data_IF_879367411560
#
_entry.id   IF_879367411560
#
_cell.length_a   1.000
_cell.length_b   1.000
_cell.length_c   1.000
_cell.angle_alpha   90.00
_cell.angle_beta   90.00
_cell.angle_gamma   90.00
#
_symmetry.space_group_name_H-M   'P 1'
#
loop_
_entity.id
_entity.type
_entity.pdbx_description
1 polymer ?
#
# COMPACT_ATOMS: atom_id res chain seq x y z
N UNK A 1 3.64 7.54 59.85
CA UNK A 1 4.69 6.68 59.05
C UNK A 1 4.41 6.13 57.99
N UNK A 2 5.41 5.81 57.03
CA UNK A 2 5.51 5.41 55.51
C UNK A 2 5.67 3.85 56.00
N UNK A 3 6.14 3.40 56.96
CA UNK A 3 6.83 2.06 56.89
C UNK A 3 5.50 1.12 57.83
N UNK A 4 4.75 1.62 58.66
CA UNK A 4 3.00 1.04 58.83
C UNK A 4 2.77 0.86 57.48
N UNK A 5 2.81 1.89 56.66
CA UNK A 5 1.42 2.04 55.59
C UNK A 5 2.02 0.61 54.73
N UNK A 6 3.39 1.31 54.57
CA UNK A 6 3.42 -0.18 53.29
C UNK A 6 3.35 -1.58 54.19
N UNK A 7 3.97 -1.86 55.21
CA UNK A 7 3.40 -3.21 56.03
C UNK A 7 1.85 -3.38 55.82
N UNK A 8 1.08 -2.46 56.40
CA UNK A 8 -0.21 -3.14 56.15
C UNK A 8 -0.49 -2.83 54.45
N UNK A 9 0.00 -2.18 53.36
CA UNK A 9 -0.40 -2.05 52.42
C UNK A 9 0.08 -3.59 51.55
N UNK A 10 1.23 -4.04 52.17
CA UNK A 10 1.91 -5.59 51.75
C UNK A 10 0.65 -6.57 51.95
N UNK A 11 0.28 -6.27 53.15
CA UNK A 11 -0.42 -7.28 53.82
C UNK A 11 -1.99 -7.60 53.31
N UNK A 12 -2.42 -6.46 53.23
CA UNK A 12 -3.47 -6.40 52.02
C UNK A 12 -3.21 -6.43 50.89
N UNK A 13 -2.52 -6.35 49.53
CA UNK A 13 -1.96 -7.02 48.65
C UNK A 13 -1.25 -7.59 48.15
N UNK A 14 -0.86 -8.33 48.68
CA UNK A 14 0.67 -9.64 48.89
C UNK A 14 -0.07 -10.83 49.69
N UNK A 15 -0.78 -10.61 50.82
CA UNK A 15 -1.27 -11.65 51.44
C UNK A 15 -2.22 -12.36 51.76
N UNK A 16 -3.55 -11.04 51.79
CA UNK A 16 -4.93 -11.08 51.33
C UNK A 16 -5.31 -11.74 49.88
N UNK A 17 -6.15 -12.65 50.01
CA UNK A 17 -5.63 -13.07 48.48
C UNK A 17 -6.80 -13.26 47.96
N UNK A 18 -8.53 -12.80 48.11
CA UNK A 18 -9.86 -13.09 48.37
C UNK A 18 -9.19 -11.19 47.54
N UNK A 19 -8.83 -10.16 48.49
CA UNK A 19 -8.44 -8.89 48.42
C UNK A 19 -8.36 -8.61 46.43
N UNK A 20 -7.44 -9.14 46.52
CA UNK A 20 -6.33 -9.01 45.12
C UNK A 20 -7.24 -9.66 44.17
N UNK A 21 -7.72 -10.74 44.28
CA UNK A 21 -8.67 -11.60 43.03
C UNK A 21 -9.74 -10.63 43.02
N UNK A 22 -10.40 -10.39 43.86
CA UNK A 22 -11.80 -9.29 43.55
C UNK A 22 -11.18 -7.87 42.61
N UNK A 23 -10.32 -7.53 43.08
CA UNK A 23 -9.75 -6.07 42.65
C UNK A 23 -9.08 -6.28 41.33
N UNK A 24 -8.74 -7.62 40.69
CA UNK A 24 -8.28 -7.10 39.59
C UNK A 24 -9.00 -8.54 39.13
N UNK A 25 -9.52 -9.15 38.87
CA UNK A 25 -10.29 -10.30 38.18
C UNK A 25 -11.73 -10.06 38.36
N UNK A 26 -12.65 -9.76 38.68
CA UNK A 26 -13.79 -9.31 39.18
C UNK A 26 -14.41 -8.09 38.42
N UNK A 27 -15.33 -8.33 38.06
CA UNK A 27 -15.98 -6.85 37.53
C UNK A 27 -16.05 -6.45 36.03
N UNK A 28 -16.82 -6.17 35.61
CA UNK A 28 -16.65 -5.14 33.45
C UNK A 28 -15.96 -4.59 33.78
N UNK A 29 -15.17 -3.63 34.51
CA UNK A 29 -14.70 -2.85 34.63
C UNK A 29 -13.27 -3.08 34.80
N UNK A 30 -11.66 -2.77 34.43
CA UNK A 30 -11.01 -3.64 35.06
C UNK A 30 -10.01 -2.22 35.81
N UNK A 31 -9.59 -2.30 36.60
CA UNK A 31 -8.73 -1.44 37.77
C UNK A 31 -7.46 -0.57 36.82
N UNK A 32 -6.81 -1.36 36.03
CA UNK A 32 -6.07 -0.53 35.46
C UNK A 32 -5.51 -0.69 33.96
N UNK A 33 -4.92 -0.40 33.04
CA UNK A 33 -4.45 -0.10 32.06
C UNK A 33 -3.25 0.25 31.55
N UNK A 34 -2.45 -0.99 30.81
CA UNK A 34 -1.03 0.21 30.75
C UNK A 34 -1.26 0.83 29.74
N UNK A 35 -0.44 2.22 29.23
CA UNK A 35 0.03 2.83 28.49
C UNK A 35 1.10 2.70 27.43
N UNK A 36 1.13 3.07 26.35
CA UNK A 36 2.59 2.64 25.59
C UNK A 36 3.72 3.36 26.14
N UNK A 37 4.79 3.05 25.96
CA UNK A 37 6.19 3.40 26.34
C UNK A 37 5.93 4.61 25.14
N UNK A 38 5.88 5.39 25.11
CA UNK A 38 6.03 6.12 23.82
C UNK A 38 7.38 6.33 23.11
N UNK A 39 8.70 6.79 24.13
CA UNK A 39 10.02 6.91 23.53
C UNK A 39 10.62 5.80 23.08
N UNK A 40 9.79 4.40 22.93
CA UNK A 40 10.43 3.31 22.85
C UNK A 40 10.16 3.15 21.29
N UNK A 41 8.83 3.71 21.13
CA UNK A 41 8.15 3.67 19.69
C UNK A 41 9.30 4.41 18.58
N UNK A 42 9.56 4.24 17.50
CA UNK A 42 10.45 4.81 16.57
C UNK A 42 9.27 5.46 16.16
N UNK A 43 9.82 6.51 14.81
CA UNK A 43 8.84 6.99 13.71
C UNK A 43 8.90 6.16 12.74
N UNK A 44 10.07 5.47 12.41
CA UNK A 44 10.18 4.53 11.58
C UNK A 44 8.65 3.08 11.25
N UNK A 45 8.40 2.65 12.46
CA UNK A 45 7.68 1.72 12.98
C UNK A 45 5.75 2.76 12.20
N UNK A 46 5.85 3.77 12.02
CA UNK A 46 4.79 4.38 11.68
C UNK A 46 4.40 3.76 9.90
N UNK A 47 3.21 3.81 9.80
CA UNK A 47 2.78 3.50 8.48
C UNK A 47 3.16 4.68 7.76
N UNK A 48 4.28 4.35 6.88
CA UNK A 48 4.92 5.06 5.73
C UNK A 48 5.20 4.37 4.48
N UNK A 49 4.56 5.27 3.46
CA UNK A 49 4.89 4.84 2.09
C UNK A 49 5.93 5.69 1.40
N UNK A 50 6.91 4.74 1.10
CA UNK A 50 8.40 5.60 1.09
C UNK A 50 7.98 5.75 -0.53
N UNK A 51 9.07 7.12 -0.77
CA UNK A 51 8.57 7.94 -2.14
C UNK A 51 8.61 7.44 -3.17
N UNK A 52 9.66 6.11 -3.32
CA UNK A 52 9.27 4.97 -4.41
C UNK A 52 8.35 4.04 -4.83
N UNK A 53 7.35 3.99 -3.70
CA UNK A 53 6.26 3.45 -4.10
C UNK A 53 5.31 4.01 -3.63
N UNK A 54 5.51 5.31 -3.71
CA UNK A 54 4.31 6.53 -4.17
C UNK A 54 4.35 6.27 -5.89
N UNK A 55 3.17 6.24 -6.50
CA UNK A 55 2.58 6.13 -8.12
C UNK A 55 2.65 7.62 -8.05
N UNK A 56 2.86 8.53 -7.73
CA UNK A 56 2.75 9.98 -8.00
C UNK A 56 4.27 10.41 -7.95
N UNK A 57 4.82 10.15 -7.26
CA UNK A 57 6.49 10.27 -6.94
C UNK A 57 7.36 10.25 -7.76
N UNK A 58 6.86 8.38 -8.48
CA UNK A 58 7.64 7.94 -10.10
C UNK A 58 7.10 9.05 -10.97
N UNK A 59 5.94 9.55 -10.99
CA UNK A 59 5.37 10.68 -11.99
C UNK A 59 6.38 11.78 -11.78
N UNK A 60 6.35 12.39 -11.00
CA UNK A 60 7.16 13.69 -10.55
C UNK A 60 8.69 13.54 -11.10
N UNK A 61 9.30 12.64 -10.42
CA UNK A 61 10.61 12.28 -10.80
C UNK A 61 10.63 11.55 -12.05
N UNK A 62 10.08 11.51 -12.88
CA UNK A 62 10.41 10.66 -14.38
C UNK A 62 10.80 12.03 -15.06
N UNK A 63 11.87 12.11 -15.71
CA UNK A 63 12.51 12.52 -17.22
C UNK A 63 11.91 12.83 -17.96
N UNK A 64 11.09 11.71 -18.47
CA UNK A 64 10.40 11.76 -19.72
C UNK A 64 8.72 11.11 -19.39
N UNK A 65 7.86 11.09 -20.03
CA UNK A 65 6.58 10.58 -19.57
C UNK A 65 5.70 10.89 -20.63
N UNK A 66 5.51 9.11 -20.84
CA UNK A 66 4.69 9.27 -22.05
C UNK A 66 3.47 7.81 -21.76
N UNK A 67 2.21 8.60 -22.37
CA UNK A 67 0.51 7.94 -22.39
C UNK A 67 0.70 6.96 -23.51
N UNK A 68 0.59 5.78 -23.39
CA UNK A 68 0.10 4.56 -24.58
C UNK A 68 -1.12 3.61 -23.84
N UNK A 69 -1.63 2.74 -25.30
CA UNK A 69 -2.95 2.16 -24.91
C UNK A 69 -2.17 0.89 -23.66
N UNK A 70 -3.23 0.57 -22.94
CA UNK A 70 -3.57 -0.70 -21.86
C UNK A 70 -3.27 -1.70 -23.22
N UNK A 71 -2.20 -2.34 -23.58
CA UNK A 71 -1.88 -3.60 -24.41
C UNK A 71 -3.02 -4.70 -23.95
N UNK A 72 -3.05 -4.91 -22.45
CA UNK A 72 -3.86 -6.00 -22.14
C UNK A 72 -5.35 -5.89 -21.90
N UNK A 73 -5.80 -4.32 -22.03
CA UNK A 73 -7.09 -4.15 -22.69
C UNK A 73 -7.89 -4.54 -24.11
N UNK A 74 -6.66 -3.88 -24.86
CA UNK A 74 -6.60 -3.55 -26.43
C UNK A 74 -6.31 -5.11 -26.88
N UNK A 75 -5.52 -6.21 -26.65
CA UNK A 75 -5.95 -7.26 -26.51
C UNK A 75 -7.24 -7.70 -26.13
N UNK A 76 -8.03 -8.04 -25.35
CA UNK A 76 -9.29 -7.94 -24.99
C UNK A 76 -10.27 -7.13 -26.10
N UNK A 77 -9.77 -6.22 -26.26
CA UNK A 77 -10.70 -5.59 -27.44
C UNK A 77 -11.64 -5.93 -28.84
N UNK A 78 -9.96 -6.74 -29.07
CA UNK A 78 -9.87 -7.53 -30.24
C UNK A 78 -10.84 -8.88 -30.32
N UNK A 79 -11.12 -9.00 -29.30
CA UNK A 79 -11.88 -10.38 -28.87
C UNK A 79 -13.02 -9.99 -28.66
N UNK A 80 -13.84 -8.43 -28.17
CA UNK A 80 -15.30 -8.49 -27.73
C UNK A 80 -15.36 -8.57 -26.11
N UNK A 81 -14.45 -8.86 -25.49
CA UNK A 81 -14.09 -8.65 -24.13
C UNK A 81 -13.43 -8.00 -23.42
N UNK A 82 -13.42 -6.65 -23.50
CA UNK A 82 -12.19 -5.77 -23.01
C UNK A 82 -13.61 -5.18 -21.50
N UNK A 83 -12.91 -5.20 -20.51
CA UNK A 83 -14.11 -4.05 -19.53
C UNK A 83 -13.89 -2.63 -20.23
N UNK A 84 -14.73 -1.98 -19.37
CA UNK A 84 -15.14 -0.34 -19.55
C UNK A 84 -14.15 0.49 -19.16
N UNK A 85 -12.97 0.07 -18.47
CA UNK A 85 -11.76 1.11 -17.79
C UNK A 85 -11.12 1.79 -19.20
N UNK A 86 -10.56 3.11 -18.74
CA UNK A 86 -10.49 3.70 -20.11
C UNK A 86 -8.91 3.00 -21.06
N UNK A 87 -8.41 2.45 -22.05
CA UNK A 87 -7.75 2.21 -22.47
C UNK A 87 -6.29 3.29 -23.14
N UNK A 88 -6.40 4.85 -22.56
CA UNK A 88 -5.06 5.46 -23.23
C UNK A 88 -4.98 5.94 -21.57
N UNK A 89 -4.49 4.95 -20.87
CA UNK A 89 -4.25 4.83 -19.19
C UNK A 89 -2.64 4.80 -18.87
N UNK A 90 -1.76 3.73 -20.20
CA UNK A 90 -0.86 2.66 -19.53
C UNK A 90 0.15 4.12 -19.51
N UNK A 91 0.66 3.93 -18.56
CA UNK A 91 1.85 5.20 -17.81
C UNK A 91 3.98 4.45 -17.95
N UNK A 92 4.48 5.02 -19.15
CA UNK A 92 5.67 5.04 -19.24
C UNK A 92 6.49 6.17 -18.91
N UNK A 93 7.70 5.95 -18.44
CA UNK A 93 8.34 6.65 -17.65
C UNK A 93 10.00 6.59 -18.29
N UNK A 94 10.68 7.64 -18.26
CA UNK A 94 12.39 7.60 -18.35
C UNK A 94 12.93 7.45 -19.52
N UNK A 95 13.50 6.30 -19.66
CA UNK A 95 14.14 5.69 -21.30
C UNK A 95 13.22 4.99 -22.12
N UNK A 96 12.12 4.32 -21.38
CA UNK A 96 10.71 3.56 -21.95
C UNK A 96 10.30 4.87 -22.92
N UNK A 97 9.67 5.46 -21.96
CA UNK A 97 8.89 6.77 -22.63
C UNK A 97 9.53 7.54 -23.59
N UNK A 98 10.71 7.94 -23.46
CA UNK A 98 11.86 8.80 -24.02
C UNK A 98 11.64 7.71 -25.87
N UNK A 99 11.80 6.47 -26.00
CA UNK A 99 11.78 5.35 -26.90
C UNK A 99 10.48 5.51 -27.73
N UNK A 100 9.77 5.17 -26.43
CA UNK A 100 8.22 4.93 -26.80
C UNK A 100 7.57 6.26 -27.77
N UNK A 101 7.51 7.34 -27.31
CA UNK A 101 6.81 8.19 -27.78
C UNK A 101 8.08 9.18 -29.01
N UNK A 102 9.49 8.57 -29.06
CA UNK A 102 10.07 8.91 -30.51
C UNK A 102 9.40 7.91 -31.72
N UNK A 103 8.91 6.65 -31.62
CA UNK A 103 8.27 5.83 -32.19
C UNK A 103 7.03 5.99 -32.88
N UNK A 104 6.18 7.20 -32.00
CA UNK A 104 4.81 6.99 -32.07
C UNK A 104 4.13 5.54 -31.25
N UNK A 105 4.63 5.06 -30.48
CA UNK A 105 3.53 3.76 -29.52
C UNK A 105 2.80 4.62 -28.32
N UNK A 106 3.39 5.91 -28.12
CA UNK A 106 2.87 6.22 -26.57
C UNK A 106 3.36 8.20 -27.14
N UNK A 107 2.30 8.46 -26.83
CA UNK A 107 2.10 10.31 -26.57
C UNK A 107 2.85 10.86 -25.07
N UNK A 108 4.03 11.76 -26.03
CA UNK A 108 4.63 12.44 -24.32
C UNK A 108 3.65 13.54 -24.24
N UNK A 109 3.43 13.53 -22.78
CA UNK A 109 3.07 14.25 -21.97
C UNK A 109 3.08 14.84 -21.18
N UNK A 110 2.70 15.64 -20.37
CA UNK A 110 3.19 16.90 -18.91
C UNK A 110 2.45 16.18 -17.49
N UNK A 111 3.56 16.56 -16.64
CA UNK A 111 3.27 15.42 -15.06
C UNK A 111 1.46 15.82 -14.85
N UNK A 112 0.95 16.71 -15.23
CA UNK A 112 -0.47 16.90 -14.58
C UNK A 112 -1.25 15.59 -14.96
N UNK A 113 -1.02 15.80 -16.52
CA UNK A 113 -1.87 14.28 -17.41
C UNK A 113 -1.71 13.39 -16.57
N UNK A 114 -0.32 12.74 -16.23
CA UNK A 114 -0.16 11.87 -15.56
C UNK A 114 -0.90 11.63 -14.65
N UNK A 115 -1.05 12.76 -13.54
CA UNK A 115 -1.70 12.91 -12.02
C UNK A 115 -3.22 12.63 -12.48
N UNK A 116 -3.92 13.21 -13.28
CA UNK A 116 -5.01 12.90 -13.61
C UNK A 116 -5.58 11.74 -14.02
N UNK A 117 -4.88 11.19 -15.12
CA UNK A 117 -4.87 9.90 -15.48
C UNK A 117 -4.85 8.50 -14.21
N UNK A 118 -3.88 8.86 -13.36
CA UNK A 118 -3.42 8.19 -11.97
C UNK A 118 -5.15 8.45 -11.15
N UNK A 119 -5.76 9.57 -11.08
CA UNK A 119 -6.90 9.83 -10.11
C UNK A 119 -7.82 9.07 -10.85
N UNK A 120 -7.73 9.23 -12.75
CA UNK A 120 -9.21 8.19 -13.05
C UNK A 120 -9.19 6.68 -12.76
N UNK A 121 -7.55 6.41 -12.73
CA UNK A 121 -7.34 5.22 -12.13
C UNK A 121 -8.08 4.66 -11.18
N UNK A 122 -7.83 5.81 -9.93
CA UNK A 122 -8.58 5.24 -8.66
C UNK A 122 -9.69 5.23 -8.79
N UNK A 123 -10.57 6.04 -9.06
CA UNK A 123 -11.57 6.68 -9.39
C UNK A 123 -12.68 4.93 -9.85
N UNK A 124 -11.66 4.22 -10.96
CA UNK A 124 -12.29 3.24 -11.81
C UNK A 124 -11.33 1.69 -10.69
N UNK A 125 -11.29 1.97 -9.55
CA UNK A 125 -10.73 0.67 -8.66
C UNK A 125 -9.56 -0.12 -9.38
N UNK A 126 -8.10 0.32 -10.58
CA UNK A 126 -7.18 -0.18 -11.19
C UNK A 126 -6.32 -0.22 -10.41
N UNK A 127 -5.38 -1.08 -10.37
CA UNK A 127 -4.43 -1.08 -9.36
C UNK A 127 -3.00 -0.71 -9.82
N UNK A 128 -2.10 0.42 -9.40
CA UNK A 128 -1.07 0.87 -10.11
C UNK A 128 0.15 -0.81 -9.36
N UNK A 129 0.27 -0.67 -11.03
CA UNK A 129 1.33 -1.79 -11.00
C UNK A 129 2.49 -1.28 -11.76
N UNK A 130 3.67 -1.54 -10.92
CA UNK A 130 4.99 -0.56 -11.39
C UNK A 130 6.07 -1.60 -11.63
N UNK A 131 6.95 -1.02 -12.12
CA UNK A 131 8.23 -2.01 -12.71
C UNK A 131 9.12 -2.17 -11.39
N UNK A 132 9.11 -3.48 -11.18
CA UNK A 132 9.86 -3.67 -9.76
C UNK A 132 11.66 -3.30 -9.28
N UNK A 133 11.54 -1.90 -9.66
CA UNK A 133 12.86 -1.07 -9.54
C UNK A 133 12.87 0.01 -8.56
N UNK A 134 14.18 0.63 -7.80
CA UNK A 134 13.84 1.56 -6.78
C UNK A 134 13.98 3.03 -7.80
N UNK A 135 14.23 2.72 -8.68
CA UNK A 135 14.72 4.21 -9.19
C UNK A 135 14.83 4.26 -10.72
N UNK A 136 14.51 5.03 -10.92
CA UNK A 136 14.14 5.31 -12.56
C UNK A 136 13.02 4.23 -13.24
N UNK A 137 11.98 3.68 -12.07
CA UNK A 137 10.77 3.12 -12.28
C UNK A 137 10.19 3.65 -14.11
N UNK A 138 10.39 3.00 -14.82
CA UNK A 138 9.93 3.14 -16.54
C UNK A 138 8.91 2.99 -17.03
N UNK A 139 7.74 2.49 -15.97
CA UNK A 139 6.38 2.17 -16.18
C UNK A 139 5.49 2.16 -14.97
N UNK A 140 3.97 2.51 -14.86
CA UNK A 140 3.04 2.48 -14.23
C UNK A 140 2.03 1.53 -15.19
N UNK A 141 1.27 0.50 -14.94
CA UNK A 141 0.28 0.26 -15.26
C UNK A 141 -0.54 0.55 -14.74
N UNK A 142 -2.11 1.13 -15.01
CA UNK A 142 -3.55 1.17 -14.44
C UNK A 142 -4.18 -0.34 -14.37
N UNK A 143 -3.92 -1.30 -13.92
CA UNK A 143 -4.48 -2.78 -14.31
C UNK A 143 -5.64 -2.93 -13.62
N UNK A 144 -6.59 -3.88 -14.37
CA UNK A 144 -7.82 -4.16 -14.00
C UNK A 144 -7.71 -5.84 -13.37
N UNK A 145 -8.04 -6.49 -12.55
CA UNK A 145 -8.33 -8.03 -12.66
C UNK A 145 -8.84 -8.71 -13.30
N UNK A 146 -9.53 -7.86 -14.42
CA UNK A 146 -10.40 -9.10 -15.43
C UNK A 146 -9.43 -9.07 -16.93
N UNK A 147 -8.83 -8.38 -17.52
CA UNK A 147 -8.13 -8.04 -18.78
C UNK A 147 -6.58 -7.91 -18.34
N UNK A 148 -5.81 -7.52 -17.97
CA UNK A 148 -4.59 -7.53 -17.02
C UNK A 148 -3.97 -9.28 -16.89
N UNK A 149 -2.65 -9.60 -17.62
CA UNK A 149 -2.07 -10.62 -17.49
C UNK A 149 -1.74 -10.61 -16.22
N UNK A 150 -0.59 -9.84 -15.92
CA UNK A 150 -0.27 -10.09 -14.48
C UNK A 150 -1.53 -10.06 -13.10
N UNK A 151 -2.56 -9.68 -13.42
CA UNK A 151 -3.45 -9.54 -12.56
C UNK A 151 -4.12 -10.90 -12.43
N UNK A 152 -4.01 -11.73 -13.33
CA UNK A 152 -4.54 -13.00 -14.10
C UNK A 152 -3.98 -14.10 -13.28
N UNK A 153 -2.26 -13.65 -13.29
CA UNK A 153 -1.26 -14.89 -13.07
C UNK A 153 -1.42 -14.93 -11.89
N UNK A 154 -1.44 -13.10 -10.87
CA UNK A 154 -1.89 -13.63 -9.45
C UNK A 154 -2.82 -14.21 -8.75
N UNK A 155 -4.42 -14.22 -9.37
CA UNK A 155 -4.92 -14.49 -8.95
C UNK A 155 -5.12 -16.12 -9.42
N UNK A 156 -4.87 -16.48 -10.23
CA UNK A 156 -4.72 -18.01 -10.84
C UNK A 156 -3.38 -19.28 -10.14
N UNK A 157 -2.09 -18.27 -9.56
CA UNK A 157 -0.55 -18.84 -9.25
C UNK A 157 -0.49 -18.18 -7.68
N UNK A 158 -0.80 -17.34 -7.48
CA UNK A 158 -0.84 -17.08 -5.70
C UNK A 158 -0.80 -18.26 -4.77
N UNK A 159 -1.47 -19.06 -4.96
CA UNK A 159 -1.74 -20.21 -3.81
C UNK A 159 -0.72 -21.17 -4.48
N UNK A 160 0.06 -21.01 -5.31
CA UNK A 160 1.72 -21.63 -5.55
C UNK A 160 2.74 -20.97 -4.35
N UNK A 161 2.60 -20.10 -4.19
CA UNK A 161 3.04 -18.98 -3.21
C UNK A 161 2.68 -18.87 -2.14
N UNK A 162 1.79 -19.57 -1.11
CA UNK A 162 0.81 -19.48 -0.32
C UNK A 162 1.13 -18.53 1.03
N UNK A 163 2.79 -18.04 1.02
CA UNK A 163 3.00 -16.71 2.18
C UNK A 163 4.00 -16.39 1.51
N UNK A 164 4.17 -15.49 1.02
CA UNK A 164 5.67 -13.78 1.07
C UNK A 164 4.59 -12.40 1.73
N UNK A 165 5.18 -12.35 2.67
CA UNK A 165 4.86 -11.31 3.38
C UNK A 165 6.12 -10.75 3.58
N UNK A 166 6.77 -9.78 3.02
CA UNK A 166 7.89 -9.17 2.74
C UNK A 166 9.17 -9.83 3.39
#
# INVERSE_FOLDING_TARGET
DQKILSELFYEYLNVEEDFIKELFTQGQTQLGRTFVHEPALSEENALQVLDYERATEVIKSATHRGIGICYCRHKMHHLDRACKAPQEICMTFNTTAASLTKHGCARSVEESECLDLLQVAYEQNLVQFGENVRQQVNFICNCCGCCCEAMIAARRFAILNPVHTT
#
